data_IF_871733152446
#
_entry.id   IF_871733152446
#
_cell.length_a   1.000
_cell.length_b   1.000
_cell.length_c   1.000
_cell.angle_alpha   90.00
_cell.angle_beta   90.00
_cell.angle_gamma   90.00
#
_symmetry.space_group_name_H-M   'P 1'
#
loop_
_entity.id
_entity.type
_entity.pdbx_description
1 polymer ?
#
# COMPACT_ATOMS: atom_id res chain seq x y z
N UNK A 1 -27.41 45.14 9.97
CA UNK A 1 -28.13 45.04 8.56
C UNK A 1 -27.16 43.43 8.26
N UNK A 2 -27.98 42.45 8.26
CA UNK A 2 -27.70 41.15 8.09
C UNK A 2 -27.67 40.94 6.29
N UNK A 3 -26.58 41.26 5.08
CA UNK A 3 -26.75 40.90 3.46
C UNK A 3 -27.45 39.45 3.31
N UNK A 4 -28.70 39.42 2.42
CA UNK A 4 -29.06 38.07 2.26
C UNK A 4 -27.92 38.07 1.28
N UNK A 5 -26.90 37.14 1.07
CA UNK A 5 -26.22 36.53 0.56
C UNK A 5 -27.05 36.09 -1.01
N UNK A 6 -27.19 36.44 -2.49
CA UNK A 6 -28.07 36.16 -2.96
C UNK A 6 -26.99 34.55 -3.70
N UNK A 7 -28.61 33.56 -3.57
CA UNK A 7 -27.59 32.24 -3.85
C UNK A 7 -27.78 32.23 -5.35
N UNK A 8 -26.78 31.55 -5.79
CA UNK A 8 -26.99 31.58 -7.43
C UNK A 8 -27.89 30.85 -7.60
N UNK A 9 -28.58 30.44 -8.78
CA UNK A 9 -29.65 29.68 -8.71
C UNK A 9 -29.31 29.42 -10.24
N UNK A 10 -29.50 27.58 -9.51
CA UNK A 10 -28.93 26.33 -10.81
C UNK A 10 -30.29 26.01 -11.67
N UNK A 11 -30.12 25.44 -12.95
CA UNK A 11 -31.23 25.42 -13.78
C UNK A 11 -31.46 23.57 -13.32
N UNK A 12 -32.59 23.11 -13.58
CA UNK A 12 -32.84 21.62 -13.19
C UNK A 12 -32.17 20.42 -13.89
N UNK A 13 -31.64 21.13 -15.14
CA UNK A 13 -31.05 20.23 -16.08
C UNK A 13 -29.58 20.97 -16.34
N UNK A 14 -28.27 20.37 -15.48
CA UNK A 14 -27.17 20.62 -16.16
C UNK A 14 -26.23 19.94 -16.91
N UNK A 15 -25.68 20.92 -17.97
CA UNK A 15 -24.55 20.53 -18.97
C UNK A 15 -23.57 20.39 -18.14
N UNK A 16 -22.30 19.54 -18.07
CA UNK A 16 -21.10 19.42 -17.43
C UNK A 16 -20.07 19.16 -18.05
N UNK A 17 -18.87 19.75 -18.08
CA UNK A 17 -17.90 19.61 -18.82
C UNK A 17 -16.63 19.12 -17.52
N UNK A 18 -16.14 18.01 -17.95
CA UNK A 18 -15.44 17.51 -16.91
C UNK A 18 -14.18 16.96 -17.76
N UNK A 19 -12.86 17.84 -17.60
CA UNK A 19 -11.67 17.47 -18.47
C UNK A 19 -12.11 17.36 -19.88
N UNK A 20 -13.19 17.56 -20.33
CA UNK A 20 -13.20 17.79 -21.81
C UNK A 20 -13.99 16.97 -21.87
N UNK A 21 -14.24 15.83 -20.90
CA UNK A 21 -16.12 15.06 -21.33
C UNK A 21 -17.31 15.88 -21.02
N UNK A 22 -18.24 15.16 -21.95
CA UNK A 22 -18.96 15.68 -21.31
C UNK A 22 -20.54 15.16 -20.69
N UNK A 23 -21.42 15.99 -19.79
CA UNK A 23 -22.18 14.77 -19.37
C UNK A 23 -23.24 15.88 -19.21
N UNK A 24 -24.68 15.52 -19.15
CA UNK A 24 -25.79 15.72 -18.59
C UNK A 24 -26.26 15.41 -17.54
N UNK A 25 -26.91 15.98 -16.64
CA UNK A 25 -27.60 14.94 -15.40
C UNK A 25 -28.52 16.47 -14.72
N UNK A 26 -29.29 15.97 -13.74
CA UNK A 26 -29.97 16.67 -13.25
C UNK A 26 -29.19 17.37 -11.91
N UNK A 27 -30.26 18.96 -11.18
CA UNK A 27 -29.43 19.33 -10.17
C UNK A 27 -29.72 18.42 -8.57
N UNK A 28 -30.70 17.72 -8.69
CA UNK A 28 -30.69 16.52 -7.80
C UNK A 28 -29.95 16.12 -7.75
N UNK A 29 -29.35 15.08 -8.83
CA UNK A 29 -28.83 13.86 -8.62
C UNK A 29 -27.18 13.98 -8.12
N UNK A 30 -26.68 15.69 -8.52
CA UNK A 30 -25.24 16.56 -7.82
C UNK A 30 -25.38 16.47 -6.83
N UNK A 31 -26.50 17.13 -6.22
CA UNK A 31 -26.95 17.13 -4.17
C UNK A 31 -27.81 16.25 -4.11
N UNK A 32 -27.26 14.98 -4.25
CA UNK A 32 -28.14 13.71 -3.47
C UNK A 32 -27.67 13.15 -2.26
N UNK A 33 -26.43 13.87 -2.03
CA UNK A 33 -25.58 13.33 -0.91
C UNK A 33 -25.07 15.11 -0.45
N UNK A 34 -26.04 15.35 0.58
CA UNK A 34 -25.59 16.91 0.87
C UNK A 34 -24.23 17.41 1.75
N UNK A 35 -23.27 16.52 2.18
CA UNK A 35 -21.79 16.53 2.45
C UNK A 35 -20.80 16.10 1.51
N UNK A 36 -21.24 16.23 0.05
CA UNK A 36 -20.43 15.87 -0.82
C UNK A 36 -20.14 17.65 -1.47
N UNK A 37 -18.39 17.00 -2.43
CA UNK A 37 -17.88 18.38 -2.96
C UNK A 37 -19.32 18.48 -4.24
N UNK A 38 -19.72 17.92 -4.43
CA UNK A 38 -20.14 18.08 -5.67
C UNK A 38 -21.62 18.74 -5.30
N UNK A 39 -22.18 18.50 -4.02
CA UNK A 39 -23.28 19.44 -3.62
C UNK A 39 -23.25 20.69 -3.16
N UNK A 40 -21.81 20.63 -2.61
CA UNK A 40 -21.31 22.08 -2.12
C UNK A 40 -21.14 22.73 -3.03
N UNK A 41 -20.00 22.64 -4.23
CA UNK A 41 -20.53 23.50 -5.56
C UNK A 41 -21.55 23.57 -6.21
N UNK A 42 -23.02 22.80 -6.62
CA UNK A 42 -24.23 23.42 -6.75
C UNK A 42 -24.81 23.65 -5.58
N UNK A 43 -24.72 24.42 -4.90
CA UNK A 43 -25.54 24.73 -3.52
C UNK A 43 -25.81 26.19 -4.05
N UNK A 44 -25.06 26.99 -4.52
CA UNK A 44 -25.41 28.47 -4.89
C UNK A 44 -24.58 28.93 -4.31
N UNK A 45 -23.75 28.79 -3.34
CA UNK A 45 -23.12 29.21 -2.37
C UNK A 45 -21.67 29.84 -3.36
N UNK A 46 -21.39 29.01 -4.45
CA UNK A 46 -19.87 29.07 -5.32
C UNK A 46 -20.05 29.56 -6.52
N UNK A 47 -19.23 30.02 -7.31
CA UNK A 47 -19.50 30.24 -8.25
C UNK A 47 -18.20 29.26 -8.94
N UNK A 48 -19.27 28.33 -9.91
CA UNK A 48 -18.34 27.34 -10.64
C UNK A 48 -18.28 28.25 -12.03
N UNK A 49 -17.26 27.82 -12.94
CA UNK A 49 -16.84 28.41 -14.14
C UNK A 49 -17.45 28.07 -15.07
N UNK A 50 -17.75 28.59 -16.47
CA UNK A 50 -18.38 27.79 -17.78
C UNK A 50 -17.41 27.67 -18.17
N UNK A 51 -17.22 26.66 -19.55
CA UNK A 51 -16.41 26.47 -21.27
C UNK A 51 -17.32 27.92 -21.92
N UNK A 52 -16.96 27.72 -23.19
CA UNK A 52 -17.28 28.50 -24.08
C UNK A 52 -18.99 28.03 -24.77
N UNK A 53 -19.16 27.02 -23.83
CA UNK A 53 -20.57 26.50 -24.40
C UNK A 53 -21.94 26.66 -23.58
N UNK A 54 -20.91 27.41 -22.62
CA UNK A 54 -21.84 27.57 -20.95
C UNK A 54 -22.24 26.15 -20.48
N UNK A 55 -21.05 25.33 -20.75
CA UNK A 55 -21.14 24.17 -19.57
C UNK A 55 -20.34 24.27 -18.07
N UNK A 56 -20.61 23.83 -17.31
CA UNK A 56 -19.96 23.99 -15.75
C UNK A 56 -18.53 23.13 -15.98
N UNK A 57 -17.73 23.63 -15.65
CA UNK A 57 -16.57 23.07 -16.04
C UNK A 57 -15.99 22.09 -14.79
N UNK A 58 -15.22 21.20 -14.71
CA UNK A 58 -14.57 20.88 -13.75
C UNK A 58 -13.79 19.82 -13.83
N UNK A 59 -12.48 20.15 -13.42
CA UNK A 59 -10.94 20.46 -13.82
C UNK A 59 -10.40 18.52 -13.02
N UNK A 60 -11.08 17.75 -14.03
CA UNK A 60 -11.28 15.91 -13.16
C UNK A 60 -10.86 15.13 -14.55
N UNK A 61 -11.11 14.29 -14.33
CA UNK A 61 -11.01 13.04 -15.33
C UNK A 61 -12.40 12.89 -15.44
N UNK A 62 -13.10 13.14 -17.23
CA UNK A 62 -14.42 12.95 -17.30
C UNK A 62 -14.45 11.19 -17.44
N UNK A 63 -13.38 10.69 -17.87
CA UNK A 63 -13.59 8.91 -18.01
C UNK A 63 -14.54 7.77 -16.92
N UNK A 64 -13.74 8.92 -15.73
CA UNK A 64 -14.58 7.97 -14.42
C UNK A 64 -15.37 8.80 -13.75
N UNK A 65 -16.06 9.54 -13.90
CA UNK A 65 -17.12 10.65 -13.70
C UNK A 65 -18.52 9.75 -14.19
N UNK A 66 -18.46 9.16 -15.37
CA UNK A 66 -20.00 8.07 -15.67
C UNK A 66 -20.01 7.17 -14.16
N UNK A 67 -19.12 6.59 -13.65
CA UNK A 67 -19.38 5.77 -11.95
C UNK A 67 -19.64 6.80 -11.79
N UNK A 68 -19.24 7.90 -11.02
CA UNK A 68 -19.94 8.85 -9.78
C UNK A 68 -21.24 9.33 -10.09
N UNK A 69 -21.61 9.73 -11.85
CA UNK A 69 -23.02 9.42 -11.62
C UNK A 69 -23.96 8.77 -11.58
N UNK A 70 -23.43 7.51 -11.83
CA UNK A 70 -24.65 6.33 -11.87
C UNK A 70 -24.55 6.25 -10.50
N UNK A 71 -23.13 6.02 -9.90
CA UNK A 71 -23.33 5.89 -8.06
C UNK A 71 -24.09 6.80 -7.29
N UNK A 72 -24.65 8.28 -7.65
CA UNK A 72 -25.49 9.38 -7.51
C UNK A 72 -27.11 8.97 -7.86
N UNK A 73 -26.79 8.66 -9.04
CA UNK A 73 -28.46 8.09 -9.50
C UNK A 73 -29.27 7.13 -9.31
N UNK A 74 -28.61 6.03 -9.01
CA UNK A 74 -29.11 4.28 -8.31
C UNK A 74 -28.15 3.68 -7.75
N UNK A 75 -27.26 4.09 -6.97
CA UNK A 75 -26.33 3.06 -6.43
C UNK A 75 -25.42 2.44 -7.08
N UNK A 76 -25.21 2.29 -8.38
CA UNK A 76 -24.41 1.76 -9.04
C UNK A 76 -22.94 1.83 -8.82
N UNK A 77 -22.17 0.25 -8.48
CA UNK A 77 -21.02 0.44 -8.08
C UNK A 77 -20.02 0.12 -9.48
N UNK A 78 -18.96 0.73 -10.16
CA UNK A 78 -18.48 0.69 -11.15
C UNK A 78 -17.55 -1.32 -11.41
N UNK A 79 -17.39 -1.26 -12.32
CA UNK A 79 -16.56 -2.30 -12.65
C UNK A 79 -15.63 -2.53 -12.27
N UNK A 80 -15.16 -3.96 -11.60
CA UNK A 80 -13.81 -4.20 -10.77
C UNK A 80 -12.43 -3.79 -11.32
N UNK A 81 -12.74 -3.27 -12.41
CA UNK A 81 -11.42 -2.99 -13.11
C UNK A 81 -11.17 -1.65 -12.67
N UNK A 82 -12.44 -0.57 -12.50
CA UNK A 82 -12.37 0.65 -12.41
C UNK A 82 -11.89 0.98 -11.20
N UNK A 83 -12.33 0.42 -10.09
CA UNK A 83 -12.30 0.50 -8.85
C UNK A 83 -11.41 1.51 -7.98
N UNK A 84 -10.43 1.17 -8.26
CA UNK A 84 -9.02 2.09 -7.51
C UNK A 84 -9.11 3.84 -8.68
N UNK A 85 -9.37 3.90 -9.63
CA UNK A 85 -9.55 5.43 -10.37
C UNK A 85 -11.13 5.58 -9.77
N UNK A 86 -12.08 4.96 -9.95
CA UNK A 86 -13.28 5.30 -9.15
C UNK A 86 -13.19 6.16 -7.55
N UNK A 87 -12.58 5.09 -6.87
CA UNK A 87 -11.86 5.53 -5.48
C UNK A 87 -11.29 6.86 -5.35
N UNK A 88 -10.37 7.16 -6.33
CA UNK A 88 -10.11 8.45 -6.34
C UNK A 88 -10.30 9.33 -6.28
N UNK A 89 -11.37 9.34 -7.81
CA UNK A 89 -12.78 10.30 -7.60
C UNK A 89 -13.66 10.29 -6.43
N UNK A 90 -13.96 9.75 -6.22
CA UNK A 90 -15.03 9.25 -4.95
C UNK A 90 -14.54 10.24 -3.59
N UNK A 91 -13.16 10.04 -3.66
CA UNK A 91 -12.30 10.69 -2.62
C UNK A 91 -12.46 12.32 -3.05
N UNK A 92 -12.01 12.79 -4.24
CA UNK A 92 -11.83 13.91 -4.99
C UNK A 92 -13.13 14.40 -4.30
N UNK A 93 -14.48 13.92 -4.49
CA UNK A 93 -15.79 14.75 -4.63
C UNK A 93 -16.48 14.31 -3.45
N UNK A 94 -15.61 13.81 -2.42
CA UNK A 94 -15.99 13.69 -1.14
C UNK A 94 -17.50 12.80 -0.88
N UNK A 95 -17.14 11.70 -1.59
CA UNK A 95 -18.72 10.62 -1.86
C UNK A 95 -18.53 9.39 -0.62
N UNK A 96 -19.01 10.09 0.57
CA UNK A 96 -18.71 9.15 1.59
C UNK A 96 -19.62 7.93 1.56
N UNK A 97 -20.68 7.65 1.17
CA UNK A 97 -21.21 6.54 1.22
C UNK A 97 -21.02 5.38 -0.38
N UNK A 98 -20.32 5.84 -0.74
CA UNK A 98 -19.27 5.20 -2.41
C UNK A 98 -18.17 4.66 -1.83
N UNK A 99 -17.69 5.67 -0.95
CA UNK A 99 -16.16 5.16 -0.34
C UNK A 99 -16.01 4.09 0.49
N UNK A 100 -17.38 4.16 1.24
CA UNK A 100 -17.81 2.59 2.14
C UNK A 100 -17.90 1.35 1.51
N UNK A 101 -18.65 1.88 -0.09
CA UNK A 101 -18.59 0.05 -0.26
C UNK A 101 -17.77 0.29 -1.35
N UNK A 102 -16.81 0.87 -2.00
CA UNK A 102 -15.76 0.53 -2.67
C UNK A 102 -14.48 -0.18 -1.87
N UNK A 103 -14.11 0.80 -0.76
CA UNK A 103 -13.32 0.27 0.67
C UNK A 103 -13.71 -1.71 0.76
N UNK A 104 -14.61 -2.24 0.47
CA UNK A 104 -15.18 -3.65 0.85
C UNK A 104 -15.21 -4.55 -0.43
N UNK A 105 -14.62 -3.91 -1.06
CA UNK A 105 -14.55 -4.20 -2.95
C UNK A 105 -13.02 -4.76 -2.84
N UNK A 106 -12.69 -5.84 -3.74
CA UNK A 106 -11.35 -6.23 -4.25
C UNK A 106 -10.96 -5.20 -5.68
N UNK A 107 -9.98 -4.67 -5.67
CA UNK A 107 -8.44 -4.89 -4.83
C UNK A 107 -8.64 -4.34 -3.49
N UNK A 108 -9.17 -3.43 -3.56
CA UNK A 108 -8.90 -2.20 -1.99
C UNK A 108 -9.36 -2.74 -0.18
N UNK A 109 -10.02 -3.72 -0.32
CA UNK A 109 -10.01 -4.87 0.41
C UNK A 109 -8.43 -5.50 0.69
N UNK A 110 -7.98 -6.12 0.18
CA UNK A 110 -6.76 -6.80 -0.11
C UNK A 110 -5.33 -6.12 0.25
N UNK A 111 -5.73 -4.76 -0.24
CA UNK A 111 -4.67 -4.22 0.18
C UNK A 111 -4.74 -3.56 1.26
N UNK A 112 -5.81 -2.93 2.06
CA UNK A 112 -6.18 -2.90 3.46
C UNK A 112 -5.49 -4.17 4.21
N UNK A 113 -5.89 -4.98 3.98
CA UNK A 113 -5.31 -6.26 4.66
C UNK A 113 -3.99 -6.78 4.78
N UNK A 114 -3.36 -6.54 3.45
CA UNK A 114 -1.67 -6.27 2.89
C UNK A 114 -1.44 -5.11 3.65
N UNK A 115 -1.64 -4.21 3.55
CA UNK A 115 -1.16 -2.73 4.65
C UNK A 115 -1.18 -3.12 6.15
N UNK A 116 -2.25 -3.58 6.92
CA UNK A 116 -2.24 -4.14 8.12
C UNK A 116 -1.28 -5.28 8.41
N UNK A 117 -1.02 -6.06 7.67
CA UNK A 117 0.56 -6.63 7.48
C UNK A 117 1.29 -5.70 7.92
N UNK A 118 1.46 -4.81 6.88
CA UNK A 118 2.90 -4.39 6.57
C UNK A 118 3.23 -3.33 7.71
N UNK A 119 2.16 -3.20 8.70
CA UNK A 119 2.62 -2.06 9.68
C UNK A 119 2.87 -2.71 10.61
N UNK A 120 2.55 -4.01 10.72
CA UNK A 120 3.12 -5.21 11.54
C UNK A 120 4.86 -5.17 11.69
N UNK A 121 5.91 -4.88 10.65
CA UNK A 121 6.89 -5.34 10.29
C UNK A 121 7.78 -4.04 10.73
N UNK A 122 8.96 -3.78 11.34
CA UNK A 122 9.78 -2.88 11.58
C UNK A 122 10.92 -2.38 10.50
N UNK A 123 10.54 -1.72 10.31
CA UNK A 123 11.37 -0.72 9.17
C UNK A 123 11.14 -1.46 7.93
N UNK A 124 10.18 -1.93 7.64
CA UNK A 124 9.60 -2.91 6.20
C UNK A 124 9.79 -1.82 5.20
N UNK A 125 9.83 0.06 5.12
CA UNK A 125 10.27 1.13 4.21
C UNK A 125 11.53 1.13 3.84
N UNK A 126 11.82 1.58 4.59
CA UNK A 126 13.46 1.76 4.88
C UNK A 126 14.38 0.37 4.35
N UNK A 127 14.40 -0.87 4.75
CA UNK A 127 14.56 -1.54 4.34
C UNK A 127 14.56 -2.57 3.03
N UNK A 128 13.46 -1.74 2.24
CA UNK A 128 12.86 -1.91 1.01
C UNK A 128 13.27 -1.30 -0.11
N UNK A 129 14.11 0.21 0.60
CA UNK A 129 14.78 1.48 -0.22
C UNK A 129 16.31 0.92 0.02
N UNK A 130 16.47 0.44 1.35
CA UNK A 130 17.96 -0.40 1.19
C UNK A 130 17.99 -1.06 0.15
N UNK A 131 17.37 -2.40 -0.11
CA UNK A 131 17.54 -2.79 -0.93
C UNK A 131 17.42 -2.40 -2.32
N UNK A 132 16.90 -1.88 -2.70
CA UNK A 132 16.75 -0.77 -4.26
C UNK A 132 18.20 -0.05 -4.72
N UNK A 133 18.64 0.68 -3.42
CA UNK A 133 19.65 1.36 -3.21
C UNK A 133 21.07 0.46 -3.72
N UNK A 134 20.94 -0.94 -2.65
CA UNK A 134 22.45 -1.64 -2.97
C UNK A 134 22.24 -2.46 -4.60
N UNK A 135 21.45 -2.63 -4.88
CA UNK A 135 20.90 -3.25 -6.25
C UNK A 135 21.07 -2.12 -7.12
N UNK A 136 21.55 -0.95 -6.53
CA UNK A 136 21.31 0.12 -8.06
C UNK A 136 22.90 0.29 -7.94
N UNK A 137 23.56 0.54 -6.78
CA UNK A 137 24.77 0.83 -6.72
C UNK A 137 25.78 -0.60 -7.01
N UNK A 138 25.05 -1.49 -7.17
CA UNK A 138 26.22 -2.88 -7.73
C UNK A 138 26.13 -3.11 -8.56
N UNK A 139 24.92 -2.81 -9.16
CA UNK A 139 24.14 -2.65 -10.75
C UNK A 139 25.43 -1.79 -11.62
N UNK A 140 25.46 -0.76 -11.34
CA UNK A 140 25.76 -0.08 -11.51
C UNK A 140 27.77 0.46 -11.88
N UNK A 141 28.18 -0.21 -10.54
CA UNK A 141 29.38 -0.54 -10.18
C UNK A 141 29.81 -1.99 -11.30
N UNK A 142 29.24 -2.89 -11.55
CA UNK A 142 29.60 -4.07 -11.93
C UNK A 142 29.00 -3.74 -13.93
N UNK A 143 28.44 -2.99 -14.18
CA UNK A 143 28.08 -2.19 -15.35
C UNK A 143 27.24 -3.64 -15.94
N UNK A 144 25.99 -4.26 -14.55
CA UNK A 144 25.50 -5.43 -15.06
C UNK A 144 24.34 -5.09 -15.36
N UNK A 145 23.46 -6.23 -16.02
CA UNK A 145 21.97 -6.04 -16.22
C UNK A 145 21.47 -6.03 -14.46
N UNK A 146 21.75 -6.79 -13.91
CA UNK A 146 21.12 -7.29 -12.74
C UNK A 146 22.55 -6.87 -11.35
N UNK A 147 21.79 -7.09 -9.71
CA UNK A 147 22.47 -6.83 -8.57
C UNK A 147 21.43 -8.53 -8.10
N UNK A 148 22.37 -9.25 -7.65
CA UNK A 148 22.01 -10.15 -6.29
C UNK A 148 22.34 -9.22 -4.96
N UNK A 149 21.50 -9.83 -3.86
CA UNK A 149 21.24 -9.49 -2.62
C UNK A 149 21.34 -10.71 -2.11
N UNK A 150 21.69 -10.99 -0.64
CA UNK A 150 21.22 -11.80 0.17
C UNK A 150 20.59 -10.99 1.36
N UNK A 151 19.26 -11.67 1.66
CA UNK A 151 17.99 -11.01 2.24
C UNK A 151 17.70 -11.84 3.40
N UNK A 152 17.42 -11.64 4.64
CA UNK A 152 17.12 -12.40 5.72
C UNK A 152 15.57 -12.21 6.10
N UNK A 153 15.21 -13.39 5.93
CA UNK A 153 13.42 -12.90 6.31
C UNK A 153 13.18 -14.06 7.66
N UNK A 154 12.70 -13.61 8.61
CA UNK A 154 12.38 -14.19 10.09
C UNK A 154 11.45 -14.15 10.53
N UNK A 155 10.31 -14.61 10.84
CA UNK A 155 9.15 -14.92 11.87
C UNK A 155 9.29 -14.56 12.97
N UNK A 156 10.12 -15.41 13.76
CA UNK A 156 10.35 -15.58 15.30
C UNK A 156 12.17 -15.02 15.44
N UNK A 157 12.13 -14.71 16.51
CA UNK A 157 13.23 -13.98 17.08
C UNK A 157 14.33 -15.00 17.26
N UNK A 158 13.96 -16.02 17.25
CA UNK A 158 14.72 -17.70 17.97
C UNK A 158 14.94 -18.81 17.07
N UNK A 159 15.19 -19.12 15.91
CA UNK A 159 15.61 -19.99 15.14
C UNK A 159 17.29 -20.98 15.57
N UNK A 160 16.63 -20.99 17.33
CA UNK A 160 18.23 -21.49 17.54
C UNK A 160 17.91 -22.99 17.83
N UNK A 161 19.08 -23.56 17.13
CA UNK A 161 19.33 -25.24 16.93
C UNK A 161 20.21 -25.59 18.09
N UNK A 162 20.55 -26.31 18.95
CA UNK A 162 21.60 -26.90 19.25
C UNK A 162 21.80 -28.28 18.40
N UNK A 163 23.15 -28.38 18.44
CA UNK A 163 24.24 -29.23 17.46
C UNK A 163 23.76 -30.51 18.12
N UNK A 164 23.98 -30.63 19.42
CA UNK A 164 23.85 -31.65 20.12
C UNK A 164 22.86 -32.12 20.98
N UNK A 165 22.39 -33.02 21.51
CA UNK A 165 20.62 -33.60 22.03
C UNK A 165 21.63 -32.74 23.65
N UNK A 166 20.70 -31.59 24.04
CA UNK A 166 21.46 -31.48 25.62
C UNK A 166 21.00 -32.60 26.13
N UNK A 167 21.81 -32.79 27.24
CA UNK A 167 21.42 -33.45 28.33
C UNK A 167 20.35 -33.09 29.35
N UNK A 168 19.21 -34.16 29.59
CA UNK A 168 17.68 -33.26 29.76
C UNK A 168 17.58 -32.62 30.97
N UNK A 169 19.50 -32.15 31.57
CA UNK A 169 18.91 -31.95 33.45
C UNK A 169 19.39 -30.15 33.20
N UNK A 170 19.86 -30.06 32.13
CA UNK A 170 20.83 -28.24 32.13
C UNK A 170 19.99 -27.40 31.68
N UNK A 171 19.19 -27.43 31.07
CA UNK A 171 18.12 -26.18 30.55
C UNK A 171 17.18 -25.59 31.84
N UNK A 172 17.97 -24.81 32.94
CA UNK A 172 17.06 -24.04 33.26
C UNK A 172 17.14 -22.69 32.48
N UNK A 173 15.98 -22.33 32.09
CA UNK A 173 16.09 -20.91 31.66
C UNK A 173 16.25 -19.98 33.43
N UNK A 174 16.29 -20.09 34.21
CA UNK A 174 16.65 -19.12 34.89
C UNK A 174 16.97 -17.47 34.49
N UNK A 175 15.88 -16.99 34.06
CA UNK A 175 16.26 -15.59 33.55
C UNK A 175 16.79 -15.12 34.60
N UNK A 176 18.32 -14.78 35.04
CA UNK A 176 18.77 -13.48 35.60
C UNK A 176 18.99 -12.57 35.26
N UNK A 177 18.42 -11.00 35.60
CA UNK A 177 18.40 -9.76 35.14
C UNK A 177 19.59 -9.13 34.47
N UNK A 178 21.03 -9.86 34.89
CA UNK A 178 21.90 -9.58 34.80
C UNK A 178 22.83 -10.08 33.13
N UNK A 179 21.96 -11.08 32.62
CA UNK A 179 22.52 -11.33 31.22
C UNK A 179 21.78 -11.15 30.01
N UNK A 180 20.77 -10.48 30.41
CA UNK A 180 19.82 -9.39 29.34
C UNK A 180 20.46 -9.01 27.93
N UNK A 181 22.50 -8.56 28.38
CA UNK A 181 23.17 -8.31 27.58
C UNK A 181 23.56 -9.55 26.52
N UNK A 182 23.08 -8.52 25.19
CA UNK A 182 23.65 -9.58 24.17
C UNK A 182 23.84 -10.12 23.36
N UNK A 183 22.37 -10.77 23.12
CA UNK A 183 22.67 -11.56 21.67
C UNK A 183 22.52 -10.61 20.54
N UNK A 184 23.63 -10.17 20.36
CA UNK A 184 23.58 -8.91 19.53
C UNK A 184 23.76 -9.70 17.84
N UNK A 185 23.31 -10.74 17.42
CA UNK A 185 23.57 -11.54 16.35
C UNK A 185 22.78 -10.78 14.78
N UNK A 186 23.76 -10.73 14.08
CA UNK A 186 23.53 -10.02 12.89
C UNK A 186 23.84 -11.18 12.06
N UNK A 187 23.18 -11.13 10.98
CA UNK A 187 23.47 -12.45 9.78
C UNK A 187 24.09 -11.68 9.31
N UNK A 188 25.39 -12.22 8.36
CA UNK A 188 26.10 -11.83 6.94
C UNK A 188 25.11 -11.88 5.79
N UNK A 189 24.09 -10.73 6.11
CA UNK A 189 23.38 -10.29 4.83
C UNK A 189 23.03 -9.02 4.87
N UNK A 190 22.30 -8.54 3.45
CA UNK A 190 22.65 -6.98 3.03
C UNK A 190 21.35 -6.12 3.49
N UNK A 191 20.06 -7.39 3.94
CA UNK A 191 19.06 -6.73 4.63
C UNK A 191 18.20 -7.59 5.42
N UNK A 192 17.62 -7.05 6.38
CA UNK A 192 16.92 -8.14 7.42
C UNK A 192 15.71 -7.61 7.63
N UNK A 193 15.00 -8.56 7.25
CA UNK A 193 13.84 -9.04 7.79
C UNK A 193 12.36 -9.45 9.29
N UNK A 194 12.36 -9.14 10.07
CA UNK A 194 11.61 -10.10 10.84
C UNK A 194 12.65 -9.18 12.23
N UNK A 195 11.70 -9.68 13.46
CA UNK A 195 10.42 -10.45 14.11
C UNK A 195 9.46 -9.92 13.42
N UNK A 196 8.14 -10.61 13.25
CA UNK A 196 6.79 -9.66 13.29
C UNK A 196 5.70 -11.13 14.21
N UNK A 197 4.81 -10.17 14.34
CA UNK A 197 3.71 -11.19 15.44
C UNK A 197 2.44 -10.92 14.57
N UNK A 198 2.47 -11.78 13.33
CA UNK A 198 1.30 -11.90 12.60
C UNK A 198 0.46 -13.63 12.20
N UNK A 199 -0.43 -14.18 11.85
CA UNK A 199 -0.97 -14.63 10.98
C UNK A 199 0.36 -15.31 9.99
N UNK A 200 0.34 -14.11 8.96
CA UNK A 200 1.50 -14.43 7.67
C UNK A 200 2.64 -15.00 7.61
N UNK A 201 3.18 -15.52 6.74
CA UNK A 201 4.20 -16.35 7.09
C UNK A 201 5.22 -15.77 6.28
N UNK A 202 6.11 -16.64 6.04
CA UNK A 202 7.45 -16.05 5.44
C UNK A 202 6.95 -15.39 3.90
N UNK A 203 6.51 -16.34 3.04
CA UNK A 203 5.97 -16.60 1.50
C UNK A 203 5.28 -15.30 1.45
N UNK A 204 4.44 -14.94 2.30
CA UNK A 204 3.17 -13.70 2.24
C UNK A 204 4.46 -12.37 2.27
N UNK A 205 5.43 -12.50 3.02
CA UNK A 205 6.36 -11.21 3.09
C UNK A 205 7.51 -11.51 1.73
N UNK A 206 7.51 -12.20 1.39
CA UNK A 206 8.28 -12.51 0.35
C UNK A 206 7.81 -11.98 -1.26
N UNK A 207 6.00 -11.92 -1.15
CA UNK A 207 5.49 -11.77 -2.18
C UNK A 207 5.17 -10.31 -2.39
N UNK A 208 4.88 -9.64 -0.73
CA UNK A 208 4.61 -8.11 -0.55
C UNK A 208 6.15 -7.66 -1.59
N UNK A 209 7.44 -7.89 -0.64
CA UNK A 209 8.63 -7.38 -1.03
C UNK A 209 8.48 -7.33 -2.72
N UNK A 210 8.19 -8.30 -3.32
CA UNK A 210 8.37 -8.51 -4.75
C UNK A 210 7.70 -7.37 -5.44
N UNK A 211 6.05 -7.64 -4.92
CA UNK A 211 4.96 -6.97 -5.43
C UNK A 211 5.50 -5.41 -5.44
N UNK A 212 6.06 -4.69 -4.36
CA UNK A 212 6.23 -3.20 -3.89
C UNK A 212 7.76 -2.68 -4.77
N UNK A 213 8.50 -3.85 -5.42
CA UNK A 213 9.64 -3.22 -6.28
C UNK A 213 8.89 -3.33 -7.63
N UNK A 214 7.95 -4.49 -7.71
CA UNK A 214 7.43 -4.17 -9.32
C UNK A 214 6.72 -3.14 -9.50
N UNK A 215 5.63 -3.09 -8.70
CA UNK A 215 4.82 -1.66 -8.78
C UNK A 215 5.85 -0.46 -8.81
N UNK A 216 7.11 -0.32 -8.36
CA UNK A 216 8.23 0.51 -8.71
C UNK A 216 9.05 0.26 -10.31
N UNK A 217 8.33 -0.18 -10.74
CA UNK A 217 9.12 -0.84 -12.13
C UNK A 217 10.47 -1.36 -12.28
N UNK A 218 10.47 -2.46 -11.07
CA UNK A 218 11.84 -3.10 -10.60
C UNK A 218 11.22 -4.57 -10.59
N UNK A 219 11.97 -5.78 -11.87
CA UNK A 219 11.40 -6.52 -11.71
C UNK A 219 12.70 -7.30 -10.45
N UNK A 220 11.98 -8.40 -9.63
CA UNK A 220 12.84 -9.49 -8.91
C UNK A 220 12.14 -10.65 -8.72
N UNK A 221 13.07 -11.71 -8.80
CA UNK A 221 13.42 -12.77 -8.67
C UNK A 221 13.90 -13.30 -7.05
N UNK A 222 13.34 -14.49 -6.73
CA UNK A 222 13.88 -14.32 -5.10
C UNK A 222 13.88 -16.00 -5.36
N UNK A 223 14.91 -16.84 -4.55
CA UNK A 223 15.09 -18.22 -4.45
C UNK A 223 15.42 -18.19 -2.62
N UNK A 224 15.12 -19.34 -1.90
CA UNK A 224 15.94 -19.70 -0.31
C UNK A 224 17.34 -20.23 -0.55
N UNK A 225 18.14 -19.80 -0.34
CA UNK A 225 19.66 -20.52 -0.37
C UNK A 225 20.13 -20.94 0.91
N UNK A 226 19.90 -21.26 2.15
CA UNK A 226 19.91 -21.81 3.13
C UNK A 226 19.40 -21.23 3.96
N UNK A 227 20.40 -21.72 5.39
CA UNK A 227 19.65 -21.05 6.66
C UNK A 227 21.29 -20.05 6.83
N UNK A 228 21.45 -19.11 7.86
CA UNK A 228 22.77 -18.96 8.65
C UNK A 228 23.27 -19.72 9.21
N UNK A 229 24.40 -20.10 9.50
CA UNK A 229 25.18 -21.72 10.38
C UNK A 229 26.06 -20.50 11.09
N UNK A 230 26.22 -19.10 11.22
CA UNK A 230 27.01 -18.32 12.20
C UNK A 230 26.94 -18.88 13.92
N UNK A 231 27.84 -19.63 14.28
CA UNK A 231 27.76 -19.75 15.77
C UNK A 231 27.42 -18.36 16.81
N UNK A 232 26.73 -18.84 17.80
CA UNK A 232 26.41 -17.93 18.49
C UNK A 232 27.06 -17.81 19.97
N UNK A 233 26.98 -18.97 20.77
CA UNK A 233 27.32 -19.80 21.71
C UNK A 233 27.48 -21.20 22.11
N UNK A 234 28.60 -21.89 22.79
CA UNK A 234 28.46 -23.14 23.01
C UNK A 234 28.30 -23.90 21.65
N UNK A 235 26.69 -24.55 21.81
CA UNK A 235 26.83 -25.48 20.40
C UNK A 235 24.97 -24.81 19.57
N UNK A 236 24.88 -23.36 19.96
CA UNK A 236 23.70 -23.13 19.45
C UNK A 236 24.34 -21.85 18.18
N UNK A 237 23.58 -21.98 17.21
CA UNK A 237 23.85 -21.85 15.91
C UNK A 237 22.62 -21.03 15.60
N UNK A 238 22.68 -19.46 14.65
CA UNK A 238 21.55 -18.94 13.57
C UNK A 238 21.07 -20.20 12.90
N UNK A 239 20.16 -19.99 12.77
CA UNK A 239 19.50 -20.65 11.92
C UNK A 239 18.14 -19.83 10.95
N UNK A 240 18.23 -18.32 10.62
CA UNK A 240 17.55 -17.86 10.13
C UNK A 240 17.90 -17.85 8.66
N UNK A 241 16.43 -17.86 7.43
CA UNK A 241 16.43 -18.48 6.07
C UNK A 241 17.07 -17.05 5.88
N UNK A 242 17.90 -17.24 4.94
CA UNK A 242 18.40 -16.40 3.94
C UNK A 242 18.09 -16.55 2.18
N UNK A 243 17.28 -15.71 1.57
CA UNK A 243 16.92 -15.53 0.47
C UNK A 243 17.60 -14.96 -0.53
N UNK A 244 18.34 -15.16 -1.67
CA UNK A 244 18.88 -14.78 -2.74
C UNK A 244 17.85 -13.73 -3.47
N UNK A 245 17.71 -12.90 -3.67
CA UNK A 245 17.32 -11.52 -4.59
C UNK A 245 18.47 -10.93 -5.41
N UNK A 246 17.45 -11.64 -6.93
CA UNK A 246 18.05 -11.01 -8.02
C UNK A 246 17.62 -9.91 -9.18
N UNK A 247 17.67 -8.64 -8.73
CA UNK A 247 16.90 -7.46 -9.04
C UNK A 247 17.50 -7.41 -10.76
N UNK A 248 16.85 -7.08 -11.45
CA UNK A 248 17.01 -6.57 -12.94
C UNK A 248 16.44 -5.17 -13.61
N UNK A 249 17.29 -4.69 -14.42
CA UNK A 249 16.67 -3.25 -14.48
C UNK A 249 16.47 -2.69 -15.96
N UNK A 250 16.82 -3.45 -16.88
CA UNK A 250 16.17 -3.67 -18.07
C UNK A 250 16.41 -4.60 -18.89
#
# INVERSE_FOLDING_TARGET
MCGCALLLQFPEILSLNVGGTFFTTRLSTLRRHEDTMLAAMFSGRYHIPQDADGRYFIDRDGHYFGDILNFLREGELPPQELIRAVHREAQYYSIGPLLEQLEDMQPLTGEKVRQAFLDLLPYYRDNLERIVEIAKLRAMQKKARFAKLKICVYKEEMPITPYERPLFNSLRFERSDSEAKLFEHHCEVDVSFGPWEAVADVYDLLHCIVSDLAERGISAEQQCIGVCDKHLINHYYCKRPIYEFKITWW
#
